data_IF_113576677920
#
_entry.id   IF_113576677920
#
_cell.length_a   1.000
_cell.length_b   1.000
_cell.length_c   1.000
_cell.angle_alpha   90.00
_cell.angle_beta   90.00
_cell.angle_gamma   90.00
#
_symmetry.space_group_name_H-M   'P 1'
#
loop_
_entity.id
_entity.type
_entity.pdbx_description
1 polymer ?
#
# COMPACT_ATOMS: atom_id res chain seq x y z
N UNK A 1 0.16 7.90 16.81
CA UNK A 1 0.22 8.84 15.19
C UNK A 1 1.27 8.09 14.57
N UNK A 2 1.31 8.23 13.01
CA UNK A 2 2.18 7.82 12.06
C UNK A 2 3.16 9.25 12.03
N UNK A 3 4.72 8.52 12.47
CA UNK A 3 5.46 9.42 12.21
C UNK A 3 6.47 8.70 11.02
N UNK A 4 8.01 9.49 11.05
CA UNK A 4 8.78 8.69 10.07
C UNK A 4 9.17 7.49 10.61
N UNK A 5 9.91 7.71 12.01
CA UNK A 5 10.24 6.33 12.42
C UNK A 5 9.05 4.94 12.73
N UNK A 6 7.60 5.53 12.86
CA UNK A 6 6.85 4.53 12.79
C UNK A 6 6.36 4.19 10.97
N UNK A 7 6.90 4.84 9.97
CA UNK A 7 6.37 4.88 8.73
C UNK A 7 8.13 3.38 8.43
N UNK A 8 8.95 4.17 8.86
CA UNK A 8 10.50 2.70 8.33
C UNK A 8 9.97 2.10 9.30
N UNK A 9 9.20 1.31 10.07
CA UNK A 9 9.26 -0.07 10.65
C UNK A 9 7.94 -0.49 9.81
N UNK A 10 6.92 0.38 9.45
CA UNK A 10 5.98 -0.24 8.86
C UNK A 10 6.44 -1.55 7.33
N UNK A 11 7.85 -0.09 6.53
CA UNK A 11 8.39 -1.02 4.97
C UNK A 11 9.09 -1.60 5.30
N UNK A 12 10.11 -1.72 6.52
CA UNK A 12 10.59 -2.90 7.20
C UNK A 12 9.79 -4.29 7.29
N UNK A 13 8.79 -4.29 7.92
CA UNK A 13 7.96 -5.07 8.21
C UNK A 13 7.06 -5.85 6.88
N UNK A 14 6.81 -4.75 5.89
CA UNK A 14 6.44 -5.16 4.57
C UNK A 14 7.42 -5.69 3.40
N UNK A 15 8.61 -5.39 3.47
CA UNK A 15 9.28 -6.07 2.95
C UNK A 15 9.59 -7.35 3.57
N UNK A 16 9.93 -7.81 4.66
CA UNK A 16 9.64 -8.80 5.48
C UNK A 16 8.75 -9.96 5.16
N UNK A 17 7.49 -9.37 5.17
CA UNK A 17 6.19 -9.93 4.45
C UNK A 17 6.81 -10.48 3.27
N UNK A 18 6.77 -9.44 2.31
CA UNK A 18 6.91 -9.43 0.82
C UNK A 18 8.37 -10.86 0.32
N UNK A 19 9.48 -10.85 1.23
CA UNK A 19 10.28 -12.01 1.30
C UNK A 19 9.44 -13.36 1.80
N UNK A 20 8.61 -13.15 2.61
CA UNK A 20 8.26 -14.88 3.39
C UNK A 20 6.84 -14.99 2.18
N UNK A 21 6.18 -14.29 1.46
CA UNK A 21 4.90 -14.91 1.14
C UNK A 21 5.28 -14.45 -0.49
N UNK A 22 6.27 -14.48 -1.16
CA UNK A 22 6.88 -14.13 -2.52
C UNK A 22 6.84 -15.09 -3.46
N UNK A 23 6.60 -16.92 -3.49
CA UNK A 23 5.97 -17.79 -4.04
C UNK A 23 4.54 -18.29 -3.83
N UNK A 24 4.13 -17.87 -2.90
CA UNK A 24 2.42 -17.94 -2.88
C UNK A 24 1.86 -16.42 -3.79
N UNK A 25 2.11 -15.16 -3.42
CA UNK A 25 2.32 -14.56 -4.86
C UNK A 25 2.15 -14.34 -6.01
N UNK A 26 2.82 -15.36 -6.41
CA UNK A 26 3.45 -15.35 -7.84
C UNK A 26 2.73 -16.75 -8.32
N UNK A 27 2.60 -17.46 -7.53
CA UNK A 27 1.56 -18.58 -7.42
C UNK A 27 0.16 -18.37 -7.63
N UNK A 28 -0.12 -17.11 -6.66
CA UNK A 28 -1.81 -16.63 -6.67
C UNK A 28 -1.79 -16.01 -7.93
N UNK A 29 -1.11 -15.39 -8.53
CA UNK A 29 -1.33 -14.47 -9.43
C UNK A 29 -0.92 -14.72 -10.95
N UNK A 30 -0.15 -16.19 -10.92
CA UNK A 30 -0.07 -17.06 -12.10
C UNK A 30 -1.63 -17.85 -12.34
N UNK A 31 -2.32 -17.88 -11.83
CA UNK A 31 -3.58 -18.45 -11.68
C UNK A 31 -4.51 -17.92 -12.65
N UNK A 32 -4.46 -16.23 -13.17
CA UNK A 32 -5.24 -15.41 -13.83
C UNK A 32 -4.05 -14.28 -14.22
N UNK A 33 -3.22 -13.76 -14.07
CA UNK A 33 -2.09 -13.08 -14.40
C UNK A 33 -1.17 -14.36 -14.92
N UNK A 34 -0.11 -12.97 -14.94
CA UNK A 34 1.55 -13.64 -15.19
C UNK A 34 2.42 -14.34 -14.56
N UNK A 35 2.21 -13.79 -13.13
CA UNK A 35 2.84 -14.54 -12.12
C UNK A 35 3.87 -13.73 -11.60
N UNK A 36 3.73 -12.49 -11.71
CA UNK A 36 4.77 -11.57 -11.19
C UNK A 36 4.67 -10.94 -10.30
N UNK A 37 3.28 -11.04 -9.17
CA UNK A 37 2.98 -10.28 -8.21
C UNK A 37 3.86 -10.34 -7.56
N UNK A 38 4.45 -11.28 -6.75
CA UNK A 38 5.46 -11.65 -6.02
C UNK A 38 6.78 -10.79 -5.98
N UNK A 39 7.36 -10.81 -7.19
CA UNK A 39 8.96 -9.96 -7.65
C UNK A 39 8.11 -8.56 -7.95
N UNK A 40 7.16 -8.02 -8.36
CA UNK A 40 6.62 -6.95 -8.22
C UNK A 40 6.68 -6.16 -6.88
N UNK A 41 5.95 -6.68 -5.98
CA UNK A 41 5.84 -6.34 -4.54
C UNK A 41 7.57 -6.67 -3.82
N UNK A 42 8.38 -7.59 -3.46
CA UNK A 42 9.64 -7.56 -3.11
C UNK A 42 10.32 -6.31 -3.94
N UNK A 43 10.68 -6.33 -5.34
CA UNK A 43 11.24 -5.46 -5.84
C UNK A 43 11.02 -3.54 -5.42
N UNK A 44 9.48 -3.76 -5.05
CA UNK A 44 8.94 -2.27 -4.54
C UNK A 44 9.68 -2.11 -3.43
N UNK A 45 9.52 -3.04 -2.18
CA UNK A 45 9.56 -2.90 -1.20
C UNK A 45 10.99 -2.74 -0.79
N UNK A 46 11.75 -3.58 -1.09
CA UNK A 46 13.35 -3.54 -1.45
C UNK A 46 14.10 -1.89 -1.82
N UNK A 47 13.50 -1.84 -2.66
CA UNK A 47 14.01 -0.18 -3.22
C UNK A 47 13.63 0.91 -1.89
N UNK A 48 12.21 0.98 -1.59
CA UNK A 48 12.17 1.61 -0.68
C UNK A 48 12.98 1.31 0.54
N UNK A 49 13.22 -0.11 1.36
CA UNK A 49 13.91 0.17 2.19
C UNK A 49 15.90 0.70 2.10
N UNK A 50 16.03 0.24 0.71
CA UNK A 50 17.33 0.77 0.43
C UNK A 50 17.41 2.74 0.29
N UNK A 51 16.21 2.75 0.13
CA UNK A 51 16.28 4.39 0.31
C UNK A 51 15.76 5.25 1.89
N UNK A 52 15.36 4.35 2.68
CA UNK A 52 14.93 4.87 4.01
C UNK A 52 15.45 5.64 4.58
N UNK A 53 17.04 5.73 4.20
CA UNK A 53 18.17 7.08 5.01
C UNK A 53 17.87 8.02 4.68
N UNK A 54 17.23 8.09 3.04
CA UNK A 54 16.76 9.28 2.99
C UNK A 54 15.34 10.24 3.19
N UNK A 55 14.89 9.33 3.85
CA UNK A 55 13.85 10.33 4.63
C UNK A 55 13.30 11.16 5.64
N UNK A 56 12.95 12.11 5.65
CA UNK A 56 12.94 13.06 6.53
C UNK A 56 11.89 13.32 6.94
N UNK A 57 11.60 14.02 8.11
CA UNK A 57 10.51 14.29 8.84
C UNK A 57 8.95 15.23 8.14
N UNK A 58 9.39 15.20 6.74
CA UNK A 58 7.68 15.53 5.89
C UNK A 58 7.03 14.65 5.70
N UNK A 59 6.41 13.81 5.68
CA UNK A 59 5.18 12.88 5.43
C UNK A 59 5.24 12.80 3.94
N UNK A 60 4.94 13.72 3.44
CA UNK A 60 4.65 13.77 2.02
C UNK A 60 6.31 13.30 1.26
N UNK A 61 7.32 14.14 1.47
CA UNK A 61 8.50 13.27 1.20
C UNK A 61 8.85 12.53 0.64
N UNK A 62 8.65 11.81 2.15
CA UNK A 62 8.80 9.92 2.61
C UNK A 62 7.76 9.74 1.51
N UNK A 63 6.24 9.85 1.01
CA UNK A 63 5.54 9.01 0.22
C UNK A 63 5.99 9.02 -1.21
N UNK A 64 6.81 10.54 -1.41
CA UNK A 64 7.70 10.63 -3.07
C UNK A 64 8.34 9.67 -2.99
N UNK A 65 9.28 9.39 -2.04
CA UNK A 65 10.46 8.65 -2.15
C UNK A 65 9.63 6.72 -2.41
N UNK A 66 8.59 6.83 -1.92
CA UNK A 66 8.27 5.12 -1.93
C UNK A 66 7.60 5.18 -3.44
N UNK A 67 7.39 6.50 -3.66
CA UNK A 67 6.07 6.44 -5.40
C UNK A 67 7.46 5.80 -6.13
N UNK A 68 8.56 6.70 -6.11
CA UNK A 68 9.76 6.74 -7.18
C UNK A 68 10.40 5.29 -7.18
N UNK A 69 10.53 4.41 -5.82
CA UNK A 69 10.92 3.73 -5.87
C UNK A 69 10.27 2.72 -6.50
N UNK A 70 9.01 2.49 -6.21
CA UNK A 70 8.43 1.49 -7.50
C UNK A 70 8.35 1.44 -8.63
N UNK A 71 8.64 2.70 -9.18
CA UNK A 71 8.31 3.31 -10.38
C UNK A 71 10.36 2.74 -11.03
N UNK A 72 10.92 2.63 -10.30
CA UNK A 72 12.27 2.10 -10.66
C UNK A 72 12.49 0.82 -10.49
N UNK A 73 11.58 -0.40 -10.08
CA UNK A 73 11.91 -1.52 -9.89
C UNK A 73 10.79 -2.52 -10.20
N UNK A 74 9.33 -1.66 -10.49
CA UNK A 74 8.08 -2.67 -11.07
C UNK A 74 8.10 -1.92 -12.26
N UNK A 75 7.86 -3.07 -13.28
CA UNK A 75 7.95 -3.03 -14.48
C UNK A 75 6.22 -3.49 -14.78
N UNK A 76 5.86 -3.97 -13.57
CA UNK A 76 4.52 -4.47 -13.95
C UNK A 76 3.34 -3.30 -14.09
N UNK A 77 1.88 -3.95 -14.17
CA UNK A 77 1.05 -2.83 -14.24
C UNK A 77 0.47 -2.77 -12.35
N UNK A 78 0.54 -3.35 -11.77
CA UNK A 78 -0.04 -2.91 -10.54
C UNK A 78 0.77 -2.11 -9.57
N UNK A 79 2.47 -2.69 -9.78
CA UNK A 79 3.60 -1.55 -9.42
C UNK A 79 3.11 -0.09 -9.30
N UNK A 80 3.06 -0.03 -10.96
CA UNK A 80 2.46 1.38 -11.30
C UNK A 80 1.33 1.92 -10.58
N UNK A 81 0.50 1.10 -10.45
CA UNK A 81 -0.76 1.18 -9.85
C UNK A 81 -0.29 1.72 -8.03
N UNK A 82 0.26 1.04 -7.41
CA UNK A 82 1.10 1.63 -6.15
C UNK A 82 1.80 2.41 -5.92
N UNK A 83 2.81 2.66 -6.96
CA UNK A 83 3.52 3.77 -7.08
C UNK A 83 2.75 5.26 -7.37
N UNK A 84 1.82 4.96 -8.43
CA UNK A 84 0.41 6.00 -8.54
C UNK A 84 -0.06 6.73 -6.81
N UNK A 85 -0.47 5.63 -6.43
CA UNK A 85 -0.90 5.91 -4.95
C UNK A 85 -0.22 6.81 -3.93
N UNK A 86 0.89 6.31 -3.77
CA UNK A 86 2.04 7.10 -3.12
C UNK A 86 2.19 8.38 -3.47
N UNK A 87 2.41 8.96 -4.80
CA UNK A 87 2.47 9.66 -5.30
C UNK A 87 1.24 10.50 -5.19
N UNK A 88 0.32 10.15 -4.61
CA UNK A 88 -1.17 11.15 -4.66
C UNK A 88 -1.31 11.14 -3.07
N UNK A 89 -0.56 10.39 -2.44
CA UNK A 89 -0.54 10.15 -0.83
C UNK A 89 0.48 11.10 -0.85
N UNK A 90 1.52 11.59 -1.29
CA UNK A 90 2.60 12.72 -1.21
C UNK A 90 1.84 14.04 -1.03
N UNK A 91 1.39 13.99 -1.93
CA UNK A 91 0.33 15.27 -2.32
C UNK A 91 -0.27 15.83 -1.06
N UNK A 92 -1.08 14.98 -0.42
CA UNK A 92 -2.17 15.41 0.48
C UNK A 92 -1.16 15.33 2.00
N UNK A 93 -0.02 15.05 1.99
CA UNK A 93 0.77 14.76 3.26
C UNK A 93 1.74 16.20 3.50
N UNK A 94 1.88 16.39 1.93
CA UNK A 94 3.09 17.47 2.00
C UNK A 94 2.96 18.20 3.28
N UNK A 95 4.52 18.66 3.46
CA UNK A 95 4.29 19.42 4.82
C UNK A 95 3.86 18.92 6.40
N UNK A 96 3.60 17.76 6.33
CA UNK A 96 3.20 16.99 7.71
C UNK A 96 3.84 16.25 8.12
N UNK A 97 4.64 16.32 9.77
CA UNK A 97 5.64 16.18 10.02
C UNK A 97 4.89 14.74 11.17
N UNK A 98 4.20 14.47 11.16
CA UNK A 98 3.51 13.47 11.60
C UNK A 98 1.71 13.09 11.35
N UNK A 99 1.07 11.61 11.16
CA UNK A 99 -0.54 12.05 10.24
C UNK A 99 -1.32 11.06 11.60
N UNK A 100 -2.47 11.98 12.29
CA UNK A 100 -3.25 11.51 12.82
C UNK A 100 -4.09 10.16 12.10
N UNK A 101 -5.21 9.45 13.04
CA UNK A 101 -6.19 9.02 12.38
C UNK A 101 -6.99 9.44 11.11
N UNK A 102 -7.32 10.76 11.17
CA UNK A 102 -7.90 11.12 9.76
C UNK A 102 -7.11 11.06 8.72
N UNK A 103 -5.58 11.19 8.65
CA UNK A 103 -4.80 11.65 7.97
C UNK A 103 -4.33 9.64 7.47
N UNK A 104 -5.05 8.81 8.45
CA UNK A 104 -4.76 7.65 7.93
C UNK A 104 -5.83 7.04 6.99
N UNK A 105 -6.69 7.59 7.61
CA UNK A 105 -8.53 7.34 6.08
C UNK A 105 -8.08 8.12 4.97
N UNK A 106 -7.48 8.81 5.17
CA UNK A 106 -6.84 9.51 3.45
C UNK A 106 -6.24 9.53 2.71
N UNK A 107 -5.04 8.29 3.65
CA UNK A 107 -4.02 8.13 2.42
C UNK A 107 -4.97 6.39 2.33
N UNK A 108 -5.68 5.76 2.94
CA UNK A 108 -5.95 4.68 1.99
C UNK A 108 -7.47 4.78 0.78
N UNK A 109 -8.25 5.95 1.31
CA UNK A 109 -8.88 6.80 1.25
C UNK A 109 -8.25 7.18 -1.06
N UNK A 110 -7.15 7.79 -0.78
CA UNK A 110 -6.16 8.28 -2.08
C UNK A 110 -6.21 7.58 -2.51
N UNK A 111 -5.17 5.88 -2.19
CA UNK A 111 -5.02 4.50 -2.42
C UNK A 111 -6.35 4.12 -3.43
N UNK A 112 -7.67 3.76 -2.55
CA UNK A 112 -8.65 3.36 -3.05
C UNK A 112 -9.10 4.02 -4.29
N UNK A 113 -9.06 5.48 -4.36
CA UNK A 113 -9.53 6.10 -5.47
C UNK A 113 -8.75 6.17 -6.57
N UNK A 114 -7.33 6.14 -6.60
CA UNK A 114 -6.50 6.01 -7.68
C UNK A 114 -6.38 4.78 -8.20
N UNK A 115 -6.51 3.64 -7.51
CA UNK A 115 -6.16 2.65 -8.18
C UNK A 115 -7.63 2.21 -9.03
N UNK A 116 -9.08 2.72 -8.70
CA UNK A 116 -9.82 2.89 -9.18
C UNK A 116 -10.11 3.53 -10.23
N UNK A 117 -9.76 4.73 -10.45
CA UNK A 117 -9.48 5.53 -11.86
C UNK A 117 -8.29 5.26 -12.55
N UNK A 118 -7.29 4.75 -12.30
CA UNK A 118 -5.99 4.13 -13.24
C UNK A 118 -6.34 2.64 -13.41
N UNK A 119 -6.67 1.75 -12.61
CA UNK A 119 -6.98 0.65 -12.80
C UNK A 119 -8.08 0.33 -13.86
N UNK A 120 -9.31 1.09 -13.52
CA UNK A 120 -10.56 0.90 -14.28
C UNK A 120 -11.47 -0.09 -13.34
N UNK A 121 -11.13 -0.29 -12.49
CA UNK A 121 -11.83 -0.86 -11.44
C UNK A 121 -12.76 -0.35 -10.68
N UNK A 122 -13.77 -0.94 -10.42
CA UNK A 122 -14.73 -0.82 -9.63
C UNK A 122 -15.41 -1.58 -8.03
N UNK A 123 -15.67 -1.46 -7.35
CA UNK A 123 -16.60 -2.27 -6.07
C UNK A 123 -16.95 -3.09 -6.66
N UNK A 124 -16.88 -4.36 -6.20
CA UNK A 124 -17.44 -5.65 -6.21
C UNK A 124 -16.47 -6.51 -7.74
N UNK A 125 -15.74 -5.76 -7.98
CA UNK A 125 -14.92 -6.62 -9.25
C UNK A 125 -13.94 -7.91 -8.56
N UNK A 126 -14.14 -7.61 -7.61
CA UNK A 126 -13.45 -8.85 -6.55
C UNK A 126 -11.39 -8.40 -7.00
N UNK A 127 -11.16 -7.19 -6.72
CA UNK A 127 -10.17 -6.49 -6.68
C UNK A 127 -9.36 -5.91 -5.85
N UNK A 128 -8.16 -5.56 -5.64
CA UNK A 128 -7.75 -4.95 -4.24
C UNK A 128 -8.48 -3.68 -3.90
N UNK A 129 -8.92 -2.65 -5.21
CA UNK A 129 -10.34 -1.97 -4.22
C UNK A 129 -11.64 -2.13 -3.06
N UNK A 130 -11.41 -4.18 -3.45
CA UNK A 130 -12.46 -4.18 -2.48
C UNK A 130 -11.89 -3.88 -0.87
N UNK A 131 -11.07 -4.71 -0.92
CA UNK A 131 -10.28 -4.59 0.53
C UNK A 131 -9.70 -3.60 1.16
N UNK A 132 -9.51 -2.04 -0.19
CA UNK A 132 -9.22 -1.41 0.46
C UNK A 132 -10.72 -0.62 1.39
N UNK A 133 -11.46 -0.87 0.04
CA UNK A 133 -12.93 -0.21 0.85
C UNK A 133 -13.49 -0.97 2.18
N UNK A 134 -13.13 -2.30 2.55
CA UNK A 134 -13.73 -2.68 3.56
C UNK A 134 -12.12 -2.15 4.95
N UNK A 135 -10.80 -1.98 4.17
CA UNK A 135 -10.51 -1.09 5.33
C UNK A 135 -10.71 0.38 5.74
N UNK A 136 -10.83 1.08 5.10
CA UNK A 136 -11.35 2.57 4.92
C UNK A 136 -12.71 2.10 5.68
N UNK A 137 -13.97 1.56 5.76
CA UNK A 137 -15.11 1.59 6.56
C UNK A 137 -14.90 1.53 7.72
N UNK A 138 -13.95 0.50 8.02
CA UNK A 138 -13.71 0.17 9.75
C UNK A 138 -12.49 1.19 10.04
N UNK A 139 -11.80 1.67 9.13
CA UNK A 139 -10.92 2.99 10.04
C UNK A 139 -11.82 4.15 10.59
N UNK A 140 -12.59 4.21 9.99
CA UNK A 140 -13.63 5.07 10.04
C UNK A 140 -14.88 4.79 11.45
N UNK A 141 -14.72 3.48 11.72
CA UNK A 141 -15.74 3.25 12.86
C UNK A 141 -15.12 3.21 13.85
N UNK A 142 -13.38 2.42 13.91
CA UNK A 142 -12.25 2.15 14.97
C UNK A 142 -11.23 2.75 14.91
N UNK A 143 -10.79 2.27 15.81
CA UNK A 143 -9.04 2.87 16.29
C UNK A 143 -8.04 1.96 16.68
N UNK A 144 -8.40 0.26 16.50
CA UNK A 144 -8.09 -0.51 17.03
C UNK A 144 -7.28 -1.29 15.15
N UNK A 145 -6.03 -0.63 14.80
CA UNK A 145 -5.84 -1.15 13.80
C UNK A 145 -4.92 -2.60 13.63
N UNK A 146 -4.52 -3.36 14.45
CA UNK A 146 -4.71 -4.50 14.44
C UNK A 146 -5.69 -5.51 13.99
N UNK A 147 -6.96 -5.19 14.71
CA UNK A 147 -8.33 -5.58 14.35
C UNK A 147 -8.55 -5.06 13.40
N UNK A 148 -8.97 -3.96 12.47
CA UNK A 148 -9.22 -3.71 11.71
C UNK A 148 -8.77 -4.42 10.57
N UNK A 149 -7.32 -4.15 10.14
CA UNK A 149 -6.71 -5.33 9.26
C UNK A 149 -7.12 -6.43 9.39
N UNK A 150 -6.58 -7.01 10.16
CA UNK A 150 -7.17 -8.83 10.24
C UNK A 150 -8.56 -9.37 9.66
N UNK A 151 -9.57 -8.07 10.08
CA UNK A 151 -11.06 -8.55 9.48
C UNK A 151 -11.56 -8.27 8.72
N UNK A 152 -10.43 -7.32 8.08
CA UNK A 152 -10.66 -6.63 6.74
C UNK A 152 -10.17 -8.04 5.94
N UNK A 153 -9.26 -7.96 6.04
CA UNK A 153 -8.01 -9.13 5.33
C UNK A 153 -9.72 -10.64 5.36
N UNK A 154 -9.72 -11.04 6.44
CA UNK A 154 -10.46 -12.32 6.34
C UNK A 154 -12.08 -11.99 5.85
N UNK A 155 -12.82 -10.96 6.33
CA UNK A 155 -13.99 -10.81 5.03
C UNK A 155 -13.52 -10.48 3.76
N UNK A 156 -12.64 -10.41 2.93
CA UNK A 156 -12.02 -9.94 1.49
C UNK A 156 -12.09 -11.36 1.04
N UNK A 157 -11.25 -11.97 2.10
CA UNK A 157 -11.25 -13.32 1.87
C UNK A 157 -12.56 -14.71 1.75
N UNK A 158 -13.32 -14.27 2.38
CA UNK A 158 -15.20 -14.91 2.65
C UNK A 158 -15.95 -14.25 1.56
N UNK A 159 -15.44 -13.54 1.51
CA UNK A 159 -17.35 -12.51 0.36
C UNK A 159 -16.26 -12.95 -1.01
N UNK A 160 -14.78 -13.07 -1.24
CA UNK A 160 -14.49 -13.21 -2.81
C UNK A 160 -13.66 -14.60 -3.18
#
# INVERSE_FOLDING_TARGET
MLNKEVLINIFQKLLEGAKNFYDEFNVADGKIGDGDLGITILNGFEEINNNINKFSDDMGANFMICSQAFVKKSGSSFGTLVAFSFMNISKNLKGKNECNHEDIVIIFETALKTIQERGKTNLGDKTIADTLDLIIKKLKDNKNYSEIFKSATKKALDDF
#
